data_IF_503513710171
#
_entry.id   IF_503513710171
#
_cell.length_a   1.000
_cell.length_b   1.000
_cell.length_c   1.000
_cell.angle_alpha   90.00
_cell.angle_beta   90.00
_cell.angle_gamma   90.00
#
_symmetry.space_group_name_H-M   'P 1'
#
loop_
_entity.id
_entity.type
_entity.pdbx_description
1 polymer ?
#
# COMPACT_ATOMS: atom_id res chain seq x y z
N UNK A 1 -3.99 0.98 -3.19
CA UNK A 1 -4.21 1.76 -2.74
C UNK A 1 -3.59 2.81 -3.19
N UNK A 2 -1.98 3.02 -3.42
CA UNK A 2 -1.17 4.06 -4.00
C UNK A 2 -1.89 4.71 -5.19
N UNK A 3 -1.89 3.58 -6.39
CA UNK A 3 -2.39 4.14 -7.96
C UNK A 3 -3.87 4.04 -8.02
N UNK A 4 -5.02 4.10 -6.97
CA UNK A 4 -5.92 4.95 -6.52
C UNK A 4 -5.71 6.35 -5.94
N UNK A 5 -4.94 6.70 -5.41
CA UNK A 5 -4.82 8.10 -4.65
C UNK A 5 -3.69 9.01 -5.55
N UNK A 6 -2.93 8.04 -5.89
CA UNK A 6 -1.88 9.12 -6.99
C UNK A 6 -2.77 9.41 -8.32
N UNK A 7 -3.97 8.22 -9.21
CA UNK A 7 -4.05 8.44 -10.56
C UNK A 7 -3.05 7.70 -11.81
N UNK A 8 -1.88 7.45 -10.78
CA UNK A 8 -0.84 6.68 -11.75
C UNK A 8 -0.50 5.39 -10.87
N UNK A 9 0.32 4.52 -11.60
CA UNK A 9 0.73 3.51 -11.85
C UNK A 9 2.44 3.32 -10.68
N UNK A 10 2.22 2.86 -10.01
CA UNK A 10 3.32 2.57 -8.59
C UNK A 10 4.46 2.49 -9.71
N UNK A 11 5.34 3.42 -9.43
CA UNK A 11 6.71 3.30 -9.71
C UNK A 11 7.15 3.84 -10.92
N UNK A 12 5.66 4.66 -11.74
CA UNK A 12 5.65 5.37 -12.77
C UNK A 12 6.90 6.06 -13.18
N UNK A 13 7.68 6.44 -14.09
CA UNK A 13 8.73 6.88 -14.90
C UNK A 13 10.15 6.03 -14.62
N UNK A 14 9.65 4.89 -13.80
CA UNK A 14 10.98 3.91 -13.56
C UNK A 14 10.80 3.08 -14.50
N UNK A 15 12.07 2.49 -14.93
CA UNK A 15 12.60 1.08 -15.70
C UNK A 15 11.76 0.08 -15.01
N UNK A 16 10.99 -0.85 -15.25
CA UNK A 16 10.15 -2.10 -15.03
C UNK A 16 11.17 -2.84 -15.29
N UNK A 17 12.15 -3.54 -14.60
CA UNK A 17 12.90 -4.26 -14.60
C UNK A 17 13.73 -4.84 -13.74
N UNK A 18 15.02 -5.63 -13.69
CA UNK A 18 15.57 -6.63 -12.38
C UNK A 18 15.79 -5.28 -11.59
N UNK A 19 16.19 -4.38 -11.57
CA UNK A 19 16.79 -3.57 -10.43
C UNK A 19 15.71 -3.13 -9.91
N UNK A 20 14.42 -2.98 -10.48
CA UNK A 20 13.20 -2.19 -9.30
C UNK A 20 12.82 -3.51 -8.43
N UNK A 21 12.59 -4.43 -9.09
CA UNK A 21 12.25 -6.05 -8.99
C UNK A 21 13.05 -5.89 -7.72
N UNK A 22 14.47 -6.12 -7.27
CA UNK A 22 15.46 -6.30 -6.24
C UNK A 22 14.88 -4.79 -5.35
N UNK A 23 15.17 -3.67 -5.70
CA UNK A 23 14.62 -2.69 -4.75
C UNK A 23 13.20 -2.56 -4.19
N UNK A 24 12.07 -3.06 -4.78
CA UNK A 24 10.72 -3.51 -4.27
C UNK A 24 11.64 -5.03 -2.97
N UNK A 25 11.78 -6.11 -3.48
CA UNK A 25 12.36 -7.12 -2.52
C UNK A 25 13.21 -6.55 -1.16
N UNK A 26 14.20 -5.37 -1.63
CA UNK A 26 14.26 -4.94 -0.10
C UNK A 26 14.10 -3.89 0.31
N UNK A 27 12.77 -3.74 0.00
CA UNK A 27 11.48 -2.93 1.02
C UNK A 27 11.08 -1.53 0.28
N UNK A 28 11.68 -1.01 -1.05
CA UNK A 28 10.89 -0.15 -1.82
C UNK A 28 9.43 -0.34 -2.09
N UNK A 29 8.49 0.39 -1.39
CA UNK A 29 7.50 0.62 -1.05
C UNK A 29 6.85 1.86 -1.85
N UNK A 30 5.59 1.87 -2.83
CA UNK A 30 5.22 3.33 -3.71
C UNK A 30 4.42 3.72 -2.45
N UNK A 31 4.51 5.87 -2.95
CA UNK A 31 4.29 6.59 -2.49
C UNK A 31 2.57 6.77 -2.58
N UNK A 32 2.37 7.60 -1.46
CA UNK A 32 0.65 8.06 -1.69
C UNK A 32 0.96 9.62 -2.14
N UNK A 33 -0.68 9.87 -2.89
CA UNK A 33 -0.95 11.30 -3.11
C UNK A 33 -1.12 12.15 -1.57
N UNK A 34 -0.31 13.37 -1.48
CA UNK A 34 -0.90 14.30 -0.90
C UNK A 34 -2.15 13.97 -0.22
N UNK A 35 -2.87 14.42 1.28
CA UNK A 35 -4.02 14.02 1.41
C UNK A 35 -4.72 12.97 1.38
N UNK A 36 -3.68 11.78 1.58
CA UNK A 36 -4.68 10.44 1.23
C UNK A 36 -4.85 10.14 2.91
N UNK A 37 -6.00 10.04 3.31
CA UNK A 37 -6.12 9.24 4.63
C UNK A 37 -5.11 8.69 4.98
N UNK A 38 -5.34 8.88 6.27
CA UNK A 38 -3.92 7.95 7.17
C UNK A 38 -4.05 6.73 7.22
N UNK A 39 -5.43 6.31 7.68
CA UNK A 39 -5.88 5.20 7.50
C UNK A 39 -5.83 3.73 6.54
N UNK A 40 -5.75 4.32 4.83
CA UNK A 40 -5.60 3.97 3.72
C UNK A 40 -3.68 3.91 3.81
N UNK A 41 -3.11 4.71 4.37
CA UNK A 41 -1.62 4.66 4.11
C UNK A 41 -1.61 3.52 5.58
N UNK A 42 -1.70 3.58 6.28
CA UNK A 42 -1.31 2.32 7.57
C UNK A 42 -1.41 1.21 6.80
N UNK A 43 -3.04 0.82 6.18
CA UNK A 43 -3.70 -0.74 5.70
C UNK A 43 -2.89 -0.53 4.61
N UNK A 44 -2.80 0.00 3.49
CA UNK A 44 -1.57 -0.25 2.60
C UNK A 44 -0.06 -0.32 3.05
N UNK A 45 0.38 -0.51 4.07
CA UNK A 45 1.85 -0.99 4.31
C UNK A 45 1.54 -2.41 4.68
N UNK A 46 0.36 -2.46 5.73
CA UNK A 46 0.23 -3.58 6.59
C UNK A 46 -0.08 -4.66 5.29
N UNK A 47 -0.70 -4.06 4.09
CA UNK A 47 -0.99 -4.89 2.97
C UNK A 47 0.66 -5.68 2.47
N UNK A 48 1.32 -4.48 2.73
CA UNK A 48 2.57 -4.73 1.85
C UNK A 48 4.01 -4.64 3.02
N UNK A 49 3.86 -5.50 3.88
CA UNK A 49 4.24 -5.64 5.09
C UNK A 49 5.78 -6.97 4.54
N UNK A 50 7.07 -7.20 5.27
CA UNK A 50 7.74 -7.74 4.67
C UNK A 50 7.53 -9.57 5.53
N UNK A 51 6.77 -9.54 6.54
CA UNK A 51 6.27 -10.53 6.91
C UNK A 51 5.51 -10.80 6.37
N UNK A 52 4.68 -11.96 5.61
CA UNK A 52 3.52 -12.16 5.22
C UNK A 52 2.75 -12.73 6.13
N UNK A 53 3.05 -13.09 7.63
CA UNK A 53 2.10 -13.37 8.54
C UNK A 53 1.40 -12.07 9.06
N UNK A 54 2.05 -10.87 8.92
CA UNK A 54 1.14 -9.71 9.21
C UNK A 54 0.66 -8.86 8.31
N UNK A 55 0.34 -9.57 7.42
CA UNK A 55 -0.60 -9.29 6.20
C UNK A 55 -1.91 -9.84 6.67
N UNK A 56 -2.75 -8.27 6.41
CA UNK A 56 -4.15 -8.76 6.53
C UNK A 56 -5.16 -9.41 5.54
N UNK A 57 -5.54 -10.14 5.81
CA UNK A 57 -6.70 -11.35 5.27
C UNK A 57 -7.68 -10.21 4.55
N UNK A 58 -8.98 -10.67 3.80
CA UNK A 58 -9.46 -9.94 3.19
C UNK A 58 -10.77 -9.67 4.81
N UNK A 59 -10.78 -10.42 5.56
CA UNK A 59 -11.97 -10.27 6.88
C UNK A 59 -11.86 -9.56 7.60
N UNK A 60 -9.85 -9.28 7.93
CA UNK A 60 -9.63 -8.48 8.67
C UNK A 60 -9.81 -6.98 7.88
N UNK A 61 -9.49 -6.91 6.77
CA UNK A 61 -9.23 -5.64 6.29
C UNK A 61 -10.81 -5.37 5.92
N UNK A 62 -12.02 -6.04 5.92
CA UNK A 62 -12.97 -5.42 6.24
C UNK A 62 -13.90 -4.87 7.47
N UNK A 63 -13.26 -6.04 8.81
CA UNK A 63 -13.55 -5.31 9.64
C UNK A 63 -13.10 -3.85 10.08
N UNK A 64 -11.61 -3.94 9.71
CA UNK A 64 -10.91 -2.13 9.91
C UNK A 64 -11.64 -1.31 9.14
N UNK A 65 -12.53 -1.29 8.10
CA UNK A 65 -13.72 -0.32 7.60
C UNK A 65 -14.59 0.11 7.84
N UNK A 66 -15.38 -0.80 9.41
CA UNK A 66 -16.25 -0.69 9.74
C UNK A 66 -16.42 0.24 11.28
N UNK A 67 -14.63 0.55 11.31
CA UNK A 67 -14.50 0.97 12.87
C UNK A 67 -14.42 2.68 12.12
N UNK A 68 -13.88 3.51 10.71
CA UNK A 68 -14.19 4.29 10.23
C UNK A 68 -15.22 5.10 9.63
N UNK A 69 -16.09 4.08 9.74
CA UNK A 69 -17.74 4.73 9.91
C UNK A 69 -18.45 5.75 10.66
N UNK A 70 -17.82 5.86 11.97
CA UNK A 70 -18.39 6.52 12.86
C UNK A 70 -17.88 8.08 12.81
N UNK A 71 -18.28 8.67 12.24
CA UNK A 71 -17.95 10.30 12.71
C UNK A 71 -19.08 11.20 11.83
#
# INVERSE_FOLDING_TARGET
MAEITTGQRPFDGEPFDIGLSLRICNGLRPEFAPGTPECYIKLANQCMDDDPNERPDVEKINASKNTNKST
#
